data_IF_556085973040
#
_entry.id   IF_556085973040
#
_cell.length_a   1.000
_cell.length_b   1.000
_cell.length_c   1.000
_cell.angle_alpha   90.00
_cell.angle_beta   90.00
_cell.angle_gamma   90.00
#
_symmetry.space_group_name_H-M   'P 1'
#
loop_
_entity.id
_entity.type
_entity.pdbx_description
1 polymer ?
#
# COMPACT_ATOMS: atom_id res chain seq x y z
N UNK A 1 -34.26 48.79 -7.12
CA UNK A 1 -34.89 47.54 -7.68
C UNK A 1 -34.05 47.67 -8.50
N UNK A 2 -33.56 46.23 -9.27
CA UNK A 2 -33.01 44.94 -8.25
C UNK A 2 -32.05 44.02 -8.11
N UNK A 3 -31.97 43.65 -7.51
CA UNK A 3 -31.07 42.68 -7.27
C UNK A 3 -31.07 42.00 -8.67
N UNK A 4 -29.96 40.99 -9.60
CA UNK A 4 -29.45 39.86 -10.03
C UNK A 4 -28.49 39.66 -9.50
N UNK A 5 -28.38 38.43 -8.66
CA UNK A 5 -27.34 37.56 -8.18
C UNK A 5 -27.01 36.91 -9.34
N UNK A 6 -26.29 36.49 -10.00
CA UNK A 6 -26.03 35.36 -10.85
C UNK A 6 -24.81 34.79 -10.13
N UNK A 7 -25.50 33.66 -9.54
CA UNK A 7 -24.91 32.48 -9.05
C UNK A 7 -24.07 32.19 -9.96
N UNK A 8 -22.91 32.15 -10.28
CA UNK A 8 -21.86 31.03 -10.69
C UNK A 8 -21.56 30.00 -10.18
N UNK A 9 -22.19 29.07 -10.14
CA UNK A 9 -21.74 27.98 -9.47
C UNK A 9 -20.92 26.90 -10.46
N UNK A 10 -20.24 26.28 -9.72
CA UNK A 10 -19.43 24.40 -10.58
C UNK A 10 -17.75 26.06 -10.79
N UNK A 11 -17.02 25.21 -10.79
CA UNK A 11 -16.45 23.59 -10.15
C UNK A 11 -15.69 23.85 -9.45
N UNK A 12 -15.95 23.19 -7.89
CA UNK A 12 -14.59 22.72 -7.16
C UNK A 12 -14.01 21.71 -8.23
N UNK A 13 -12.69 21.67 -8.57
CA UNK A 13 -11.88 20.56 -9.07
C UNK A 13 -10.95 20.14 -8.01
N UNK A 14 -11.61 19.20 -7.15
CA UNK A 14 -11.40 18.47 -6.44
C UNK A 14 -10.31 17.16 -7.30
N UNK A 15 -8.87 17.63 -7.59
CA UNK A 15 -7.61 17.38 -8.07
C UNK A 15 -6.72 16.82 -7.27
N UNK A 16 -7.52 15.45 -6.33
CA UNK A 16 -7.03 14.47 -5.65
C UNK A 16 -7.89 12.87 -6.23
N UNK A 17 -8.03 13.04 -7.51
CA UNK A 17 -8.12 10.99 -8.45
C UNK A 17 -6.90 10.77 -7.93
N UNK A 18 -6.87 10.18 -6.85
CA UNK A 18 -5.91 9.57 -5.63
C UNK A 18 -5.96 7.98 -6.77
N UNK A 19 -4.85 7.97 -7.23
CA UNK A 19 -4.26 6.87 -7.35
C UNK A 19 -2.98 6.88 -7.35
N UNK A 20 -2.41 6.77 -6.16
CA UNK A 20 -0.97 6.80 -6.26
C UNK A 20 -1.20 4.97 -6.02
N UNK A 21 -0.23 4.45 -6.92
CA UNK A 21 0.38 3.15 -6.49
C UNK A 21 -0.96 2.22 -6.07
N UNK A 22 -1.95 2.52 -6.52
CA UNK A 22 -3.25 1.60 -5.92
C UNK A 22 -3.27 0.17 -6.52
N UNK A 23 -3.37 -0.67 -5.11
CA UNK A 23 -3.58 -1.91 -5.36
C UNK A 23 -4.78 -2.35 -6.41
N UNK A 24 -5.06 -2.74 -7.27
CA UNK A 24 -5.81 -2.78 -8.02
C UNK A 24 -5.54 -2.50 -10.01
N UNK A 25 -4.44 -1.16 -9.70
CA UNK A 25 -4.22 -0.61 -11.05
C UNK A 25 -3.19 -1.14 -11.78
N UNK A 26 -3.61 -1.11 -13.21
CA UNK A 26 -2.74 -2.03 -14.11
C UNK A 26 -1.29 -1.05 -14.33
N UNK A 27 0.00 -1.67 -14.66
CA UNK A 27 1.11 -1.50 -14.35
C UNK A 27 1.62 -0.29 -15.08
N UNK A 28 0.88 -0.35 -16.14
CA UNK A 28 1.23 0.68 -17.07
C UNK A 28 0.62 2.47 -16.38
N UNK A 29 -0.33 2.01 -15.24
CA UNK A 29 -1.12 3.81 -14.38
C UNK A 29 0.09 3.77 -13.44
N UNK A 30 0.56 2.91 -12.62
CA UNK A 30 1.73 3.26 -11.52
C UNK A 30 2.82 3.44 -12.38
N UNK A 31 3.22 2.87 -13.32
CA UNK A 31 5.11 3.37 -13.88
C UNK A 31 4.76 4.45 -14.53
N UNK A 32 3.59 4.98 -15.12
CA UNK A 32 3.30 6.55 -15.32
C UNK A 32 3.51 7.88 -14.57
N UNK A 33 2.46 6.91 -13.29
CA UNK A 33 2.32 7.87 -11.87
C UNK A 33 4.12 8.22 -11.11
N UNK A 34 4.95 6.66 -10.59
CA UNK A 34 5.55 6.61 -9.92
C UNK A 34 6.89 7.02 -11.56
N UNK A 35 6.28 6.84 -12.20
CA UNK A 35 7.62 7.47 -13.24
C UNK A 35 8.74 6.19 -13.80
N UNK A 36 8.60 5.56 -14.74
CA UNK A 36 9.60 4.35 -15.05
C UNK A 36 11.09 4.23 -14.71
N UNK A 37 11.55 5.98 -15.10
CA UNK A 37 12.98 6.13 -14.78
C UNK A 37 13.28 5.66 -12.92
N UNK A 38 12.06 5.82 -12.30
CA UNK A 38 12.73 5.45 -10.33
C UNK A 38 12.52 4.03 -10.57
N UNK A 39 12.22 2.98 -11.43
CA UNK A 39 12.43 1.73 -11.37
C UNK A 39 13.94 1.45 -11.25
N UNK A 40 14.78 0.41 -10.10
CA UNK A 40 15.68 0.16 -10.00
C UNK A 40 15.85 -1.28 -9.65
N UNK A 41 15.02 -2.17 -9.86
CA UNK A 41 14.85 -3.25 -9.89
C UNK A 41 13.30 -4.48 -10.33
N UNK A 42 13.51 -5.15 -11.27
CA UNK A 42 12.46 -5.87 -11.74
C UNK A 42 12.86 -7.61 -11.40
N UNK A 43 12.01 -8.32 -10.84
CA UNK A 43 12.15 -9.45 -11.21
C UNK A 43 10.75 -10.26 -10.39
N UNK A 44 10.76 -12.04 -10.90
CA UNK A 44 9.89 -12.46 -10.47
C UNK A 44 9.97 -13.67 -9.66
N UNK A 45 8.49 -13.19 -8.87
CA UNK A 45 8.56 -14.13 -7.73
C UNK A 45 7.06 -15.58 -7.36
N UNK A 46 7.72 -16.49 -8.25
CA UNK A 46 6.55 -17.49 -8.34
C UNK A 46 5.33 -16.95 -9.81
N UNK A 47 4.11 -16.65 -9.68
CA UNK A 47 3.03 -16.15 -10.52
C UNK A 47 3.41 -14.77 -10.46
N UNK A 48 4.22 -13.99 -9.44
CA UNK A 48 3.68 -12.50 -9.52
C UNK A 48 5.35 -11.76 -10.30
N UNK A 49 4.96 -10.73 -11.30
CA UNK A 49 5.95 -9.40 -11.45
C UNK A 49 6.22 -8.70 -10.11
N UNK A 50 7.56 -8.23 -9.61
CA UNK A 50 7.31 -7.44 -8.74
C UNK A 50 8.39 -6.06 -9.68
N UNK A 51 8.16 -5.28 -9.50
CA UNK A 51 8.82 -3.74 -9.70
C UNK A 51 9.04 -3.25 -8.38
N UNK A 52 10.86 -2.72 -8.15
CA UNK A 52 11.10 -1.35 -6.89
C UNK A 52 11.01 -0.69 -7.61
N UNK A 53 10.45 0.72 -6.92
CA UNK A 53 10.80 1.75 -7.05
C UNK A 53 11.30 3.07 -6.25
N UNK A 54 12.14 3.37 -6.39
CA UNK A 54 12.77 4.77 -5.73
C UNK A 54 11.92 6.30 -5.76
N UNK A 55 11.21 6.35 -4.80
CA UNK A 55 10.28 6.98 -4.80
C UNK A 55 10.46 8.37 -3.69
N UNK A 56 11.49 7.88 -3.06
CA UNK A 56 11.81 9.20 -2.27
C UNK A 56 13.87 8.89 -1.63
N UNK A 57 14.20 10.00 -1.23
CA UNK A 57 15.78 9.52 -0.88
C UNK A 57 16.12 8.46 -0.35
N UNK A 58 15.53 8.32 1.03
CA UNK A 58 15.01 6.87 1.57
C UNK A 58 14.12 6.28 1.52
N UNK A 59 13.15 6.14 0.59
CA UNK A 59 11.60 5.63 0.29
C UNK A 59 11.47 4.59 -0.61
N UNK A 60 11.08 3.64 -0.67
CA UNK A 60 11.18 2.41 -1.44
C UNK A 60 9.78 2.02 -1.57
N UNK A 61 9.40 1.85 -2.93
CA UNK A 61 7.89 1.38 -3.01
C UNK A 61 7.85 0.14 -3.92
N UNK A 62 8.00 -1.08 -3.11
CA UNK A 62 7.85 -1.99 -4.37
C UNK A 62 6.37 -3.03 -4.33
N UNK A 63 6.29 -3.01 -5.28
CA UNK A 63 4.73 -3.38 -6.55
C UNK A 63 4.63 -4.45 -6.62
N UNK A 64 3.74 -5.85 -6.38
CA UNK A 64 3.84 -6.69 -7.41
C UNK A 64 2.47 -7.41 -7.99
N UNK A 65 2.59 -7.70 -9.04
CA UNK A 65 1.58 -7.81 -10.22
C UNK A 65 1.42 -8.86 -10.32
N UNK A 66 0.05 -9.41 -10.60
CA UNK A 66 -0.35 -10.63 -11.06
C UNK A 66 -0.25 -10.42 -12.58
N UNK A 67 -0.73 -12.08 -13.21
CA UNK A 67 -0.72 -12.22 -14.85
C UNK A 67 -1.17 -11.18 -15.71
N UNK A 68 -2.07 -10.52 -15.04
CA UNK A 68 -2.92 -9.68 -15.56
C UNK A 68 -1.98 -8.39 -15.62
N UNK A 69 -1.32 -7.67 -15.44
CA UNK A 69 -0.24 -6.88 -15.21
C UNK A 69 -1.47 -5.53 -14.49
N UNK A 70 -2.05 -6.49 -12.89
CA UNK A 70 -2.62 -5.48 -12.20
C UNK A 70 -1.69 -5.96 -10.65
N UNK A 71 -1.66 -4.73 -9.99
CA UNK A 71 -1.11 -4.95 -9.00
C UNK A 71 -2.06 -5.32 -7.72
N UNK A 72 -1.25 -6.40 -7.05
CA UNK A 72 -1.78 -7.02 -6.10
C UNK A 72 -1.11 -7.09 -4.80
N UNK A 73 -0.27 -6.54 -4.85
CA UNK A 73 0.22 -6.06 -3.66
C UNK A 73 1.25 -4.95 -3.28
N UNK A 74 1.68 -4.13 -2.49
CA UNK A 74 2.02 -2.85 -2.65
C UNK A 74 2.91 -3.11 -1.31
N UNK A 75 4.09 -2.27 -1.09
CA UNK A 75 5.39 -2.66 0.50
C UNK A 75 5.75 -0.97 0.00
N UNK A 76 5.84 -0.39 0.89
CA UNK A 76 6.59 0.53 0.94
C UNK A 76 7.00 0.83 2.49
N UNK A 77 8.49 1.35 2.30
CA UNK A 77 9.79 0.95 3.32
C UNK A 77 10.42 2.00 3.23
N UNK A 78 11.43 2.51 4.40
CA UNK A 78 12.30 3.96 4.81
C UNK A 78 13.15 3.34 5.00
N UNK A 79 14.27 3.85 4.67
CA UNK A 79 15.21 3.88 5.45
C UNK A 79 15.92 4.32 6.90
N UNK A 80 14.71 5.24 7.30
CA UNK A 80 14.81 5.65 8.34
C UNK A 80 13.41 5.18 9.39
N UNK A 81 13.01 6.08 10.24
CA UNK A 81 11.63 5.73 11.35
C UNK A 81 10.81 6.32 10.79
N UNK A 82 10.86 7.05 9.63
CA UNK A 82 9.82 8.22 9.13
C UNK A 82 8.01 7.23 8.70
N UNK A 83 8.30 6.63 8.65
CA UNK A 83 7.48 5.73 8.23
C UNK A 83 6.12 5.26 10.59
N UNK A 84 5.24 6.07 10.17
CA UNK A 84 4.20 6.53 11.19
C UNK A 84 3.06 5.93 10.91
N UNK A 85 2.17 5.08 12.23
CA UNK A 85 0.82 4.83 12.38
C UNK A 85 -0.08 6.08 11.57
N UNK A 86 -0.10 7.49 11.60
CA UNK A 86 -0.51 8.38 10.90
C UNK A 86 -0.04 8.11 9.62
N UNK A 87 1.07 7.85 9.29
CA UNK A 87 1.41 7.51 7.65
C UNK A 87 0.46 6.78 7.11
N UNK A 88 0.51 5.19 7.75
CA UNK A 88 -0.17 4.52 7.43
C UNK A 88 -2.10 4.45 7.14
N UNK A 89 -2.20 5.13 8.11
CA UNK A 89 -3.71 5.51 8.19
C UNK A 89 -3.96 6.54 7.08
N UNK A 90 -3.33 7.72 6.77
CA UNK A 90 -3.48 8.45 5.46
C UNK A 90 -3.78 7.44 4.46
N UNK A 91 -2.34 6.90 4.18
CA UNK A 91 -2.30 5.81 2.69
C UNK A 91 -3.32 4.95 2.79
N UNK A 92 -3.91 4.55 4.01
CA UNK A 92 -5.25 3.52 3.74
C UNK A 92 -6.73 4.22 3.59
N UNK A 93 -6.87 5.21 4.46
CA UNK A 93 -7.70 6.58 3.96
C UNK A 93 -7.35 7.15 2.47
N UNK A 94 -6.62 7.21 1.72
CA UNK A 94 -6.23 7.76 0.54
C UNK A 94 -6.10 6.64 -0.18
N UNK A 95 -5.94 5.37 -0.10
CA UNK A 95 -5.39 4.33 -1.57
C UNK A 95 -6.74 3.19 -1.37
N UNK A 96 -6.94 2.71 0.11
CA UNK A 96 -8.17 1.90 0.13
C UNK A 96 -8.78 2.00 1.09
N UNK A 97 -9.79 2.67 0.85
CA UNK A 97 -10.68 3.16 1.75
C UNK A 97 -11.72 2.31 2.35
N UNK A 98 -11.81 1.87 3.14
CA UNK A 98 -12.75 1.22 4.70
C UNK A 98 -11.96 -0.11 4.52
N UNK A 99 -10.81 0.01 4.88
CA UNK A 99 -9.73 -0.71 5.08
C UNK A 99 -10.71 -1.24 6.58
N UNK A 100 -10.94 -2.23 6.93
CA UNK A 100 -10.98 -2.29 8.06
C UNK A 100 -10.17 -3.56 9.00
N UNK A 101 -9.50 -3.41 9.97
CA UNK A 101 -9.05 -4.84 10.17
C UNK A 101 -9.82 -6.05 11.53
N UNK A 102 -10.13 -6.58 11.35
CA UNK A 102 -11.23 -8.06 11.82
C UNK A 102 -10.70 -8.82 12.31
N UNK A 103 -9.05 -9.19 12.25
CA UNK A 103 -8.08 -9.62 13.17
C UNK A 103 -6.65 -9.12 13.46
N UNK A 104 -6.38 -9.26 14.11
CA UNK A 104 -4.90 -9.15 14.42
C UNK A 104 -4.07 -10.30 14.69
N UNK A 105 -2.27 -10.17 14.21
CA UNK A 105 -1.66 -11.41 14.37
C UNK A 105 -0.47 -10.58 14.48
N UNK A 106 0.58 -11.19 15.13
CA UNK A 106 2.16 -11.25 14.66
C UNK A 106 3.01 -12.42 14.55
N UNK A 107 4.28 -11.96 13.90
CA UNK A 107 5.28 -12.99 13.86
C UNK A 107 6.72 -12.26 13.87
N UNK A 108 7.41 -12.83 14.92
CA UNK A 108 8.54 -11.74 15.24
C UNK A 108 8.20 -10.66 15.31
N UNK A 109 8.59 -9.46 14.43
CA UNK A 109 8.54 -8.22 14.77
C UNK A 109 7.88 -7.69 13.47
N UNK A 110 6.63 -8.41 12.95
CA UNK A 110 5.99 -8.20 12.29
C UNK A 110 4.33 -8.17 12.51
N UNK A 111 3.50 -6.68 12.61
CA UNK A 111 2.22 -6.98 12.76
C UNK A 111 1.42 -7.16 11.94
N UNK A 112 0.16 -7.80 11.50
CA UNK A 112 -0.61 -8.46 10.69
C UNK A 112 -1.76 -8.30 10.96
N UNK A 113 -2.60 -7.20 10.16
CA UNK A 113 -4.01 -6.42 10.08
C UNK A 113 -4.90 -7.56 9.19
N UNK A 114 -5.79 -8.64 9.47
CA UNK A 114 -6.31 -8.98 8.36
C UNK A 114 -7.69 -8.20 7.90
N UNK A 115 -8.03 -7.67 6.79
CA UNK A 115 -9.56 -7.50 6.71
C UNK A 115 -10.25 -8.71 5.87
N UNK A 116 -11.37 -9.74 6.84
CA UNK A 116 -11.96 -10.75 6.34
C UNK A 116 -13.20 -10.22 5.39
N UNK A 117 -13.54 -8.82 5.57
CA UNK A 117 -14.47 -8.72 4.86
C UNK A 117 -14.30 -7.98 3.37
N UNK A 118 -13.27 -7.74 3.06
CA UNK A 118 -12.92 -7.12 1.84
C UNK A 118 -11.21 -7.80 1.27
N UNK A 119 -10.87 -8.78 1.85
CA UNK A 119 -10.27 -10.11 1.55
C UNK A 119 -8.85 -9.27 1.30
N UNK A 120 -8.01 -8.35 2.53
CA UNK A 120 -6.96 -7.73 2.25
C UNK A 120 -6.14 -8.20 3.91
N UNK A 121 -4.96 -7.60 3.25
CA UNK A 121 -3.68 -8.04 4.38
C UNK A 121 -3.19 -7.16 4.57
N UNK A 122 -2.83 -6.21 5.57
CA UNK A 122 -1.92 -4.77 6.21
C UNK A 122 -0.70 -6.14 6.78
N UNK A 123 0.19 -5.82 6.50
CA UNK A 123 1.58 -6.00 7.46
C UNK A 123 2.27 -4.67 8.01
N UNK A 124 2.72 -4.60 8.82
CA UNK A 124 3.53 -3.55 9.33
C UNK A 124 4.76 -4.55 9.88
N UNK A 125 5.67 -4.09 9.58
CA UNK A 125 7.35 -4.60 9.99
C UNK A 125 7.69 -3.23 10.95
N UNK A 126 7.95 -3.86 11.95
CA UNK A 126 8.78 -2.97 13.04
C UNK A 126 10.36 -3.07 12.89
N UNK A 127 10.75 -2.35 13.01
CA UNK A 127 12.96 -2.21 13.08
C UNK A 127 13.17 -3.75 14.04
N UNK A 128 13.80 -4.48 13.73
CA UNK A 128 14.79 -5.06 14.38
C UNK A 128 16.11 -4.64 14.11
N UNK A 129 16.88 -4.45 15.06
CA UNK A 129 17.88 -3.41 14.94
C UNK A 129 19.40 -4.12 14.18
N UNK A 130 19.15 -4.69 13.78
CA UNK A 130 20.11 -5.51 12.97
C UNK A 130 19.80 -5.95 11.52
N UNK A 131 18.90 -5.53 10.60
CA UNK A 131 18.42 -5.39 8.94
C UNK A 131 18.86 -4.62 8.22
N UNK A 132 19.15 -5.71 6.89
CA UNK A 132 19.99 -4.54 5.93
C UNK A 132 19.36 -4.46 4.87
N UNK A 133 17.55 -4.40 4.89
CA UNK A 133 16.48 -3.66 4.40
C UNK A 133 15.40 -2.80 5.30
N UNK A 134 14.38 -2.03 4.83
CA UNK A 134 14.20 -1.07 5.22
C UNK A 134 14.08 -0.51 6.71
N UNK A 135 14.26 0.00 7.31
CA UNK A 135 13.96 0.19 9.02
C UNK A 135 12.74 0.63 9.73
N UNK A 136 11.71 1.01 8.68
CA UNK A 136 10.22 0.25 8.99
C UNK A 136 9.60 0.04 7.60
N UNK A 137 9.07 -1.12 7.81
CA UNK A 137 7.66 -1.34 6.04
C UNK A 137 6.78 -1.19 6.68
N UNK A 138 5.52 -0.78 5.83
CA UNK A 138 4.07 -1.69 5.35
C UNK A 138 3.80 -2.28 4.38
N UNK A 139 2.91 -3.06 4.24
CA UNK A 139 2.59 -4.24 2.68
C UNK A 139 0.94 -3.80 3.41
N UNK A 140 0.46 -3.93 2.31
CA UNK A 140 -0.83 -4.03 1.91
C UNK A 140 -0.95 -5.35 0.68
N UNK A 141 -1.97 -6.35 0.75
CA UNK A 141 -1.82 -7.00 -0.31
C UNK A 141 -3.35 -7.32 -0.39
N UNK A 142 -4.14 -7.77 -1.37
CA UNK A 142 -6.01 -8.46 -1.57
C UNK A 142 -5.35 -9.75 -2.62
N UNK A 143 -4.36 -10.08 -2.78
CA UNK A 143 -4.45 -11.61 -3.82
C UNK A 143 -4.77 -12.83 -2.92
N UNK A 144 -5.41 -13.28 -2.72
CA UNK A 144 -5.68 -14.54 -1.73
C UNK A 144 -4.58 -15.55 -1.59
N UNK A 145 -4.43 -15.72 -2.85
CA UNK A 145 -3.13 -16.52 -2.37
C UNK A 145 -2.08 -16.42 -1.60
N UNK A 146 -1.25 -15.16 -2.69
CA UNK A 146 -0.20 -14.43 -1.92
C UNK A 146 -0.40 -13.87 0.05
N UNK A 147 -1.70 -13.70 -0.12
CA UNK A 147 -2.57 -13.78 1.27
C UNK A 147 -2.11 -14.86 2.46
N UNK A 148 -2.71 -15.93 1.76
CA UNK A 148 -2.24 -17.17 2.49
C UNK A 148 -0.66 -17.73 2.44
N UNK A 149 -0.11 -17.37 1.74
CA UNK A 149 1.28 -17.15 1.84
C UNK A 149 1.94 -16.92 2.77
N UNK A 150 1.61 -15.12 3.29
CA UNK A 150 2.10 -14.33 4.19
C UNK A 150 1.29 -14.83 5.17
N UNK A 151 0.68 -14.95 5.27
CA UNK A 151 -0.47 -15.61 6.99
C UNK A 151 0.42 -16.54 7.27
N UNK A 152 1.39 -17.26 6.62
CA UNK A 152 2.00 -18.88 6.90
C UNK A 152 2.88 -18.32 8.44
N UNK A 153 2.67 -19.02 9.69
CA UNK A 153 3.48 -18.64 11.10
C UNK A 153 2.69 -17.48 11.82
N UNK A 154 1.55 -16.94 11.59
CA UNK A 154 0.90 -15.80 11.98
C UNK A 154 0.31 -16.26 13.15
N UNK A 155 0.61 -16.16 13.98
CA UNK A 155 -0.08 -16.12 15.90
C UNK A 155 -0.97 -15.29 15.92
N UNK A 156 -2.65 -15.03 15.35
CA UNK A 156 -3.65 -14.61 15.66
C UNK A 156 -4.65 -14.37 16.90
N UNK A 157 -4.20 -12.60 16.75
CA UNK A 157 -5.27 -12.65 18.47
C UNK A 157 -6.88 -12.71 18.20
N UNK A 158 -7.86 -13.16 19.41
CA UNK A 158 -8.86 -12.91 19.41
C UNK A 158 -9.02 -11.66 20.21
N UNK A 159 -9.70 -10.46 19.49
CA UNK A 159 -10.65 -9.69 20.44
C UNK A 159 -11.44 -10.26 21.24
N UNK A 160 -11.04 -9.39 23.03
CA UNK A 160 -11.52 -9.72 23.77
C UNK A 160 -13.28 -9.37 23.49
#
# INVERSE_FOLDING_TARGET
MHKSILVFGLIFISVFNVCSGQIGAKRSVIEAYLGKKQIFSEHVEGDYFTQEFRTGKQEITQIMYNKDSIAVALTIGTLDSSITDILIADYLKNNFSGFAAHKIGANGVETYYLDTVKTALMMVKHTSLKAKSPIVSFSLCNDPDLINFWMTGVEWFKPE
#
